data_IF_491781324162
#
_entry.id   IF_491781324162
#
_cell.length_a   1.000
_cell.length_b   1.000
_cell.length_c   1.000
_cell.angle_alpha   90.00
_cell.angle_beta   90.00
_cell.angle_gamma   90.00
#
_symmetry.space_group_name_H-M   'P 1'
#
loop_
_entity.id
_entity.type
_entity.pdbx_description
1 polymer ?
#
# COMPACT_ATOMS: atom_id res chain seq x y z
N UNK A 1 -23.83 49.67 -53.09
CA UNK A 1 -22.38 48.97 -52.55
C UNK A 1 -22.40 49.65 -51.30
N UNK A 2 -22.96 48.28 -50.20
CA UNK A 2 -22.73 48.37 -48.89
C UNK A 2 -21.90 47.52 -48.35
N UNK A 3 -21.38 48.58 -47.19
CA UNK A 3 -20.10 48.28 -46.62
C UNK A 3 -19.84 46.98 -46.08
N UNK A 4 -18.56 45.61 -46.66
CA UNK A 4 -18.15 44.78 -46.07
C UNK A 4 -17.99 44.83 -44.06
N UNK A 5 -18.36 43.96 -43.83
CA UNK A 5 -18.16 44.29 -42.18
C UNK A 5 -16.87 43.33 -42.15
N UNK A 6 -16.47 43.27 -41.34
CA UNK A 6 -14.81 42.92 -40.58
C UNK A 6 -15.22 40.83 -40.50
N UNK A 7 -13.77 40.80 -40.78
CA UNK A 7 -13.64 39.18 -41.22
C UNK A 7 -13.83 38.54 -40.02
N UNK A 8 -14.48 37.62 -40.02
CA UNK A 8 -14.61 36.91 -38.36
C UNK A 8 -13.45 36.11 -38.50
N UNK A 9 -13.07 36.28 -37.52
CA UNK A 9 -11.33 35.67 -36.41
C UNK A 9 -12.57 34.50 -35.89
N UNK A 10 -11.85 33.26 -37.15
CA UNK A 10 -12.11 31.92 -36.17
C UNK A 10 -11.28 31.64 -35.39
N UNK A 11 -11.98 31.44 -34.25
CA UNK A 11 -11.37 30.64 -32.65
C UNK A 11 -10.75 29.63 -33.29
N UNK A 12 -9.44 29.81 -32.24
CA UNK A 12 -8.97 28.46 -32.19
C UNK A 12 -9.05 27.21 -32.12
N UNK A 13 -9.51 26.06 -32.90
CA UNK A 13 -10.24 24.88 -32.30
C UNK A 13 -9.02 24.43 -31.00
N UNK A 14 -9.89 24.14 -29.95
CA UNK A 14 -9.21 23.54 -28.55
C UNK A 14 -8.10 22.23 -29.01
N UNK A 15 -6.86 22.60 -28.99
CA UNK A 15 -5.98 21.25 -29.24
C UNK A 15 -6.76 20.24 -28.50
N UNK A 16 -6.55 18.96 -29.11
CA UNK A 16 -6.89 17.49 -28.29
C UNK A 16 -6.35 17.59 -27.10
N UNK A 17 -7.12 17.30 -25.81
CA UNK A 17 -7.23 17.20 -24.88
C UNK A 17 -5.72 16.03 -24.80
N UNK A 18 -4.94 16.35 -24.39
CA UNK A 18 -3.60 15.18 -24.29
C UNK A 18 -4.65 14.57 -22.61
N UNK A 19 -4.82 13.24 -23.21
CA UNK A 19 -5.47 12.21 -22.27
C UNK A 19 -4.54 12.08 -21.15
N UNK A 20 -4.74 12.38 -19.71
CA UNK A 20 -4.63 12.44 -19.19
C UNK A 20 -3.67 10.97 -18.63
N UNK A 21 -1.90 10.38 -18.74
CA UNK A 21 -1.41 9.56 -18.35
C UNK A 21 -2.11 8.36 -17.45
N UNK A 22 -2.57 7.11 -18.10
CA UNK A 22 -3.28 7.01 -17.45
C UNK A 22 -2.49 6.15 -15.88
N UNK A 23 -3.15 6.27 -15.01
CA UNK A 23 -2.52 5.50 -13.25
C UNK A 23 -2.33 4.21 -13.31
N UNK A 24 -0.73 3.78 -13.58
CA UNK A 24 -0.50 2.60 -13.99
C UNK A 24 -0.77 1.56 -12.59
N UNK A 25 -1.58 1.90 -11.24
CA UNK A 25 -1.95 1.36 -10.37
C UNK A 25 -3.31 0.67 -10.79
N UNK A 26 -4.08 1.73 -11.19
CA UNK A 26 -5.22 1.13 -11.99
C UNK A 26 -5.34 0.37 -13.13
N UNK A 27 -4.55 0.80 -14.39
CA UNK A 27 -4.26 0.25 -15.83
C UNK A 27 -4.49 -1.05 -15.51
N UNK A 28 -3.10 -1.65 -14.69
CA UNK A 28 -2.49 -2.39 -13.99
C UNK A 28 -2.80 -3.71 -13.13
N UNK A 29 -4.43 -3.24 -12.56
CA UNK A 29 -4.58 -3.85 -11.21
C UNK A 29 -5.44 -5.18 -11.79
N UNK A 30 -4.98 -6.17 -11.22
CA UNK A 30 -5.23 -7.47 -11.53
C UNK A 30 -6.81 -7.50 -11.84
N UNK A 31 -7.44 -8.52 -12.89
CA UNK A 31 -8.74 -8.53 -13.01
C UNK A 31 -9.27 -9.91 -12.69
N UNK A 32 -8.33 -10.95 -13.45
CA UNK A 32 -8.64 -12.82 -12.56
C UNK A 32 -7.48 -12.56 -11.51
N UNK A 33 -8.10 -13.69 -11.32
CA UNK A 33 -6.71 -14.23 -9.83
C UNK A 33 -5.15 -14.83 -10.41
N UNK A 34 -5.49 -15.21 -11.55
CA UNK A 34 -3.89 -15.69 -12.05
C UNK A 34 -2.81 -14.34 -12.38
N UNK A 35 -3.92 -13.38 -12.08
CA UNK A 35 -2.67 -12.10 -12.45
C UNK A 35 -2.48 -11.12 -11.13
N UNK A 36 -2.65 -11.67 -9.98
CA UNK A 36 -2.63 -11.15 -8.48
C UNK A 36 -1.25 -12.03 -8.35
N UNK A 37 0.01 -11.00 -7.89
CA UNK A 37 0.87 -11.46 -6.99
C UNK A 37 0.38 -11.44 -5.27
N UNK A 38 1.45 -12.46 -5.04
CA UNK A 38 1.64 -12.66 -3.10
C UNK A 38 0.22 -13.17 -2.79
N UNK A 39 0.40 -13.83 -1.47
CA UNK A 39 -0.59 -14.07 -0.97
C UNK A 39 -1.48 -15.79 -1.16
N UNK A 40 -0.52 -16.26 -1.93
CA UNK A 40 -0.98 -17.42 -2.58
C UNK A 40 -1.93 -18.69 -2.07
N UNK A 41 -2.13 -18.76 -0.67
CA UNK A 41 -3.21 -19.07 0.05
C UNK A 41 -4.08 -18.94 0.00
N UNK A 42 -4.32 -17.15 0.69
CA UNK A 42 -5.81 -16.52 0.02
C UNK A 42 -6.12 -16.45 -1.06
N UNK A 43 -5.55 -16.37 -1.82
CA UNK A 43 -5.92 -16.33 -3.01
C UNK A 43 -6.51 -17.95 -3.68
N UNK A 44 -5.76 -18.98 -3.43
CA UNK A 44 -6.04 -20.08 -3.93
C UNK A 44 -7.64 -20.40 -2.58
N UNK A 45 -7.73 -20.04 -1.51
CA UNK A 45 -9.40 -20.37 -1.02
C UNK A 45 -10.15 -19.20 -1.44
N UNK A 46 -9.50 -18.16 -2.25
CA UNK A 46 -10.85 -17.71 -3.23
C UNK A 46 -11.73 -17.78 -4.37
N UNK A 47 -10.25 -18.39 -4.85
CA UNK A 47 -10.46 -18.99 -6.03
C UNK A 47 -11.45 -20.67 -5.83
N UNK A 48 -11.13 -20.83 -5.07
CA UNK A 48 -12.23 -22.21 -4.83
C UNK A 48 -13.48 -21.69 -4.42
N UNK A 49 -13.60 -20.78 -4.04
CA UNK A 49 -15.06 -19.76 -3.30
C UNK A 49 -16.01 -19.44 -4.47
N UNK A 50 -15.09 -18.79 -5.74
CA UNK A 50 -15.34 -18.79 -7.02
C UNK A 50 -16.22 -19.67 -7.67
N UNK A 51 -15.70 -20.97 -7.49
CA UNK A 51 -16.30 -22.50 -8.42
C UNK A 51 -17.43 -22.99 -7.67
N UNK A 52 -17.43 -23.08 -6.30
CA UNK A 52 -18.14 -23.08 -5.59
C UNK A 52 -19.77 -23.04 -5.45
N UNK A 53 -20.27 -21.78 -6.10
CA UNK A 53 -21.07 -20.94 -6.07
C UNK A 53 -21.68 -20.22 -4.92
N UNK A 54 -21.57 -20.86 -3.45
CA UNK A 54 -21.80 -20.12 -2.61
C UNK A 54 -20.40 -20.46 -1.23
N UNK A 55 -20.38 -18.91 -0.66
CA UNK A 55 -18.64 -18.57 0.34
C UNK A 55 -19.65 -17.74 0.95
N UNK A 56 -19.21 -17.90 2.89
CA UNK A 56 -19.21 -17.15 3.82
C UNK A 56 -19.02 -15.66 3.47
N UNK A 57 -19.32 -14.89 4.31
CA UNK A 57 -18.67 -13.45 4.19
C UNK A 57 -17.17 -12.84 4.39
N UNK A 58 -16.65 -12.55 3.92
CA UNK A 58 -15.20 -12.59 3.98
C UNK A 58 -14.67 -11.03 4.99
N UNK A 59 -13.41 -11.62 5.64
CA UNK A 59 -12.69 -10.81 6.22
C UNK A 59 -10.98 -11.07 5.72
N UNK A 60 -10.85 -9.69 5.09
CA UNK A 60 -9.38 -10.13 4.87
C UNK A 60 -8.71 -8.51 5.25
N UNK A 61 -8.03 -9.12 6.17
CA UNK A 61 -6.62 -8.41 6.77
C UNK A 61 -5.42 -8.50 6.59
N UNK A 62 -4.87 -7.00 6.85
CA UNK A 62 -3.59 -7.51 6.66
C UNK A 62 -3.05 -5.65 5.87
N UNK A 63 -1.41 -5.67 5.94
CA UNK A 63 -0.86 -4.03 5.62
C UNK A 63 -1.80 -3.75 4.11
N UNK A 64 -1.51 -2.33 4.13
CA UNK A 64 -2.23 -1.68 2.73
C UNK A 64 -1.05 -2.37 1.73
N UNK A 65 -1.81 -1.88 0.55
CA UNK A 65 -1.30 -2.67 -0.31
C UNK A 65 -0.39 -4.08 -1.20
N UNK A 66 -1.49 -4.38 -0.09
CA UNK A 66 -1.18 -6.19 -0.32
C UNK A 66 -1.97 -6.87 -1.21
N UNK A 67 -2.89 -5.77 -1.76
CA UNK A 67 -3.56 -6.63 -3.29
C UNK A 67 -5.23 -7.05 -2.41
N UNK A 68 -5.84 -6.86 -1.11
CA UNK A 68 -6.75 -7.42 -0.31
C UNK A 68 -8.08 -6.93 -1.55
N UNK A 69 -8.05 -5.96 -1.68
CA UNK A 69 -9.85 -4.92 -2.71
C UNK A 69 -9.03 -5.86 -3.86
N UNK A 70 -8.02 -6.26 -4.03
CA UNK A 70 -8.10 -6.26 -5.77
C UNK A 70 -8.54 -8.15 -5.72
N UNK A 71 -8.29 -8.40 -4.89
CA UNK A 71 -8.20 -10.24 -4.98
C UNK A 71 -10.02 -10.42 -4.44
N UNK A 72 -10.51 -8.99 -3.85
CA UNK A 72 -11.83 -9.46 -3.55
C UNK A 72 -12.72 -8.64 -5.07
N UNK A 73 -12.23 -7.67 -6.03
CA UNK A 73 -12.87 -7.61 -6.87
C UNK A 73 -12.74 -8.75 -8.33
N UNK A 74 -11.12 -9.46 -8.31
CA UNK A 74 -10.69 -11.03 -8.79
C UNK A 74 -12.61 -12.05 -8.43
N UNK A 75 -12.79 -11.89 -7.34
CA UNK A 75 -13.70 -12.83 -6.85
C UNK A 75 -15.45 -12.64 -7.10
N UNK A 76 -15.30 -11.11 -7.36
CA UNK A 76 -16.66 -10.78 -7.68
C UNK A 76 -16.68 -10.65 -9.32
N UNK A 77 -16.19 -10.51 -9.96
CA UNK A 77 -16.01 -10.69 -11.12
C UNK A 77 -16.16 -12.32 -11.69
N UNK A 78 -15.50 -12.87 -10.87
CA UNK A 78 -15.04 -14.57 -11.00
C UNK A 78 -16.65 -15.20 -10.80
N UNK A 79 -17.05 -14.53 -9.56
CA UNK A 79 -18.22 -15.22 -9.26
C UNK A 79 -20.10 -14.33 -10.19
N UNK A 80 -19.90 -13.34 -9.82
CA UNK A 80 -20.89 -12.56 -10.95
C UNK A 80 -20.74 -12.13 -12.53
N UNK A 81 -19.70 -12.77 -13.16
CA UNK A 81 -19.77 -12.57 -14.66
C UNK A 81 -20.22 -11.43 -15.14
N UNK A 82 -20.86 -11.35 -16.19
CA UNK A 82 -21.43 -10.18 -17.23
C UNK A 82 -22.30 -9.45 -15.92
N UNK A 83 -22.68 -10.26 -14.82
CA UNK A 83 -23.74 -9.25 -13.17
C UNK A 83 -23.13 -8.58 -12.85
N UNK A 84 -21.69 -8.74 -12.67
CA UNK A 84 -20.59 -7.59 -12.33
C UNK A 84 -21.29 -6.39 -11.45
N UNK A 85 -21.40 -5.58 -12.64
CA UNK A 85 -22.17 -4.15 -12.30
C UNK A 85 -23.20 -3.79 -11.73
N UNK A 86 -23.63 -5.08 -11.51
CA UNK A 86 -25.43 -5.03 -11.20
C UNK A 86 -25.11 -5.72 -10.16
N UNK A 87 -24.27 -6.80 -9.37
CA UNK A 87 -24.42 -7.31 -8.62
C UNK A 87 -23.39 -6.91 -7.15
N UNK A 88 -22.25 -6.27 -7.76
CA UNK A 88 -21.30 -5.94 -7.10
C UNK A 88 -21.57 -4.53 -6.36
N UNK A 89 -21.13 -3.97 -5.36
CA UNK A 89 -21.15 -2.65 -5.11
C UNK A 89 -19.58 -2.34 -4.14
N UNK A 90 -18.69 -1.25 -4.28
CA UNK A 90 -17.72 -0.67 -3.21
C UNK A 90 -18.17 0.51 -2.71
N UNK A 91 -17.93 -0.22 -2.10
CA UNK A 91 -18.20 1.82 -0.71
C UNK A 91 -16.60 1.80 0.14
N UNK A 92 -16.16 2.50 0.32
CA UNK A 92 -15.68 3.05 1.03
C UNK A 92 -15.75 3.24 2.47
N UNK A 93 -15.30 2.44 3.79
CA UNK A 93 -15.49 2.55 4.58
C UNK A 93 -15.75 4.33 5.99
N UNK A 94 -14.27 4.89 5.14
CA UNK A 94 -13.76 6.18 5.69
C UNK A 94 -14.52 7.21 5.05
N UNK A 95 -15.63 7.07 4.14
CA UNK A 95 -16.02 8.42 3.38
C UNK A 95 -16.26 9.12 4.27
N UNK A 96 -16.22 10.38 4.45
CA UNK A 96 -16.35 11.19 5.19
C UNK A 96 -18.18 11.90 5.02
N UNK A 97 -18.40 11.37 3.84
CA UNK A 97 -19.94 12.14 3.53
C UNK A 97 -21.20 11.38 4.86
N UNK A 98 -20.50 11.00 5.97
CA UNK A 98 -21.30 10.47 7.01
C UNK A 98 -21.28 8.68 7.28
N UNK A 99 -21.75 8.63 8.15
CA UNK A 99 -21.86 6.82 8.54
C UNK A 99 -23.15 6.31 8.18
N UNK A 100 -24.44 7.39 8.38
CA UNK A 100 -24.89 7.29 8.06
C UNK A 100 -25.46 6.96 6.20
N UNK A 101 -25.12 7.57 5.60
CA UNK A 101 -24.79 7.54 4.17
C UNK A 101 -24.48 6.13 4.12
N UNK A 102 -23.18 5.62 3.91
CA UNK A 102 -22.72 4.37 3.57
C UNK A 102 -24.06 3.60 4.27
N UNK A 103 -24.19 3.57 5.70
CA UNK A 103 -25.45 2.69 6.01
C UNK A 103 -26.55 2.43 5.11
N UNK A 104 -27.18 3.39 4.68
CA UNK A 104 -28.61 3.27 3.65
C UNK A 104 -27.88 2.60 2.36
N UNK A 105 -26.96 3.26 1.88
CA UNK A 105 -26.54 2.77 0.31
C UNK A 105 -26.33 1.42 0.80
N UNK A 106 -25.64 0.50 1.76
CA UNK A 106 -25.42 -0.61 2.41
C UNK A 106 -27.09 -1.84 2.09
N UNK A 107 -27.86 -0.90 2.74
CA UNK A 107 -29.14 -1.29 3.18
C UNK A 107 -29.88 -1.38 1.79
N UNK A 108 -29.79 -0.26 1.45
CA UNK A 108 -30.89 0.17 0.32
C UNK A 108 -29.82 -1.00 -1.38
N UNK A 109 -29.07 -1.17 -1.31
CA UNK A 109 -28.30 -2.36 -2.72
C UNK A 109 -28.61 -3.69 -1.72
N UNK A 110 -28.80 -3.96 -0.30
CA UNK A 110 -28.95 -5.47 0.18
C UNK A 110 -30.25 -5.58 -0.36
N UNK A 111 -31.44 -4.16 0.00
CA UNK A 111 -32.75 -4.75 -0.54
C UNK A 111 -33.03 -4.58 -1.82
N UNK A 112 -32.41 -3.73 -2.93
CA UNK A 112 -32.59 -4.07 -4.27
C UNK A 112 -32.74 -5.29 -4.99
N UNK A 113 -33.75 -5.79 -5.35
CA UNK A 113 -34.07 -6.50 -6.23
C UNK A 113 -33.42 -6.76 -7.56
N UNK A 114 -32.11 -7.32 -7.74
CA UNK A 114 -31.50 -7.76 -8.42
C UNK A 114 -31.91 -9.23 -9.02
N UNK A 115 -31.87 -9.35 -10.86
CA UNK A 115 -32.06 -10.92 -11.33
C UNK A 115 -30.66 -11.29 -11.23
N UNK A 116 -30.15 -12.01 -10.14
CA UNK A 116 -29.16 -13.07 -11.09
C UNK A 116 -29.83 -14.36 -10.95
N UNK A 117 -28.67 -15.27 -12.15
CA UNK A 117 -28.56 -16.85 -12.03
C UNK A 117 -28.82 -17.43 -10.92
N UNK A 118 -29.27 -18.22 -10.96
CA UNK A 118 -28.97 -19.72 -9.46
C UNK A 118 -27.88 -19.42 -9.07
N UNK A 119 -27.88 -19.51 -7.70
CA UNK A 119 -26.60 -19.63 -7.07
C UNK A 119 -25.69 -18.53 -6.86
N UNK A 120 -25.96 -17.43 -7.50
CA UNK A 120 -25.37 -16.18 -8.10
C UNK A 120 -25.67 -15.26 -6.33
N UNK A 121 -25.12 -14.65 -5.95
CA UNK A 121 -25.15 -13.99 -4.57
C UNK A 121 -24.27 -12.29 -5.11
N UNK A 122 -25.64 -11.21 -4.43
CA UNK A 122 -25.08 -10.11 -4.47
C UNK A 122 -23.62 -9.80 -3.58
N UNK A 123 -22.90 -8.89 -4.01
CA UNK A 123 -21.50 -9.05 -3.33
C UNK A 123 -21.34 -7.06 -3.12
N UNK A 124 -20.82 -7.13 -1.49
CA UNK A 124 -20.51 -5.93 -1.01
C UNK A 124 -19.20 -5.75 -0.61
N UNK A 125 -18.72 -5.08 -1.06
CA UNK A 125 -17.26 -4.89 -0.74
C UNK A 125 -17.26 -3.76 0.08
N UNK A 126 -16.66 -3.71 1.21
CA UNK A 126 -16.26 -2.51 2.28
C UNK A 126 -15.27 -2.52 2.42
N UNK A 127 -14.14 -1.25 2.26
CA UNK A 127 -12.77 -1.44 2.35
C UNK A 127 -12.54 -0.26 3.37
N UNK A 128 -11.35 -0.64 3.92
CA UNK A 128 -11.20 0.33 5.44
C UNK A 128 -12.37 0.06 6.70
N UNK A 129 -12.61 -1.41 6.62
CA UNK A 129 -14.00 -1.19 7.10
C UNK A 129 -13.66 -1.29 8.91
N UNK A 130 -12.19 -1.23 9.48
CA UNK A 130 -11.68 -0.95 10.41
C UNK A 130 -11.59 0.55 10.63
N UNK A 131 -11.89 1.76 10.24
CA UNK A 131 -12.32 3.19 10.63
C UNK A 131 -13.94 3.10 10.87
N UNK A 132 -14.55 2.64 10.76
CA UNK A 132 -16.32 2.41 11.05
C UNK A 132 -16.49 2.62 12.49
N UNK A 133 -17.42 3.29 13.31
CA UNK A 133 -17.55 3.19 14.66
C UNK A 133 -17.62 2.29 15.18
N UNK A 134 -18.11 2.07 16.22
CA UNK A 134 -18.45 0.62 17.13
C UNK A 134 -20.07 0.36 16.62
N UNK A 135 -21.02 1.75 16.66
CA UNK A 135 -22.28 2.16 16.40
C UNK A 135 -22.60 1.43 14.87
N UNK A 136 -21.74 2.22 13.70
CA UNK A 136 -21.94 1.76 12.61
C UNK A 136 -22.09 0.14 12.16
N UNK A 137 -20.55 0.02 13.06
CA UNK A 137 -20.47 -2.21 12.90
C UNK A 137 -21.67 -2.75 13.03
N UNK A 138 -22.34 -2.59 14.42
CA UNK A 138 -23.49 -3.06 14.91
C UNK A 138 -24.75 -2.72 14.26
N UNK A 139 -25.00 -1.57 13.08
CA UNK A 139 -26.18 -1.60 12.11
C UNK A 139 -25.71 -2.33 11.45
N UNK A 140 -24.52 -2.62 10.71
CA UNK A 140 -24.06 -3.37 9.81
C UNK A 140 -24.07 -5.03 9.84
N UNK A 141 -23.97 -5.18 11.31
CA UNK A 141 -24.16 -6.70 11.60
C UNK A 141 -25.41 -7.04 11.56
N UNK A 142 -26.91 -6.41 11.83
CA UNK A 142 -27.76 -6.61 11.79
C UNK A 142 -27.90 -6.92 10.28
N UNK A 143 -27.78 -5.82 9.27
CA UNK A 143 -28.00 -6.00 7.90
C UNK A 143 -27.19 -7.39 7.57
N UNK A 144 -26.03 -7.95 7.52
CA UNK A 144 -25.65 -9.32 7.31
C UNK A 144 -26.50 -10.29 7.94
N UNK A 145 -26.91 -10.48 8.67
CA UNK A 145 -27.83 -10.89 9.47
C UNK A 145 -29.39 -11.21 8.38
N UNK A 146 -29.74 -10.62 7.95
CA UNK A 146 -31.28 -9.76 7.83
C UNK A 146 -31.15 -10.63 6.18
N UNK A 147 -30.28 -10.35 5.20
CA UNK A 147 -29.31 -10.51 3.97
C UNK A 147 -28.45 -11.15 3.88
N UNK A 148 -28.14 -12.55 4.83
CA UNK A 148 -27.37 -13.16 4.65
C UNK A 148 -27.88 -14.30 3.13
N UNK A 149 -28.67 -14.66 2.99
CA UNK A 149 -29.28 -15.48 1.74
C UNK A 149 -28.85 -14.78 0.36
N UNK A 150 -28.83 -13.74 0.29
CA UNK A 150 -28.91 -12.77 -0.90
C UNK A 150 -27.70 -11.82 -1.28
N UNK A 151 -26.93 -11.86 -0.23
CA UNK A 151 -25.56 -10.66 -0.31
C UNK A 151 -24.28 -11.19 0.41
N UNK A 152 -23.59 -11.15 0.16
CA UNK A 152 -22.02 -11.43 0.47
C UNK A 152 -21.62 -10.43 1.07
N UNK A 153 -20.81 -10.05 2.51
CA UNK A 153 -20.22 -9.21 2.54
C UNK A 153 -18.42 -9.10 2.81
N UNK A 154 -17.93 -8.77 1.88
CA UNK A 154 -16.59 -8.64 1.87
C UNK A 154 -15.76 -7.45 2.23
N UNK A 155 -15.01 -7.57 3.93
CA UNK A 155 -14.61 -6.81 4.57
C UNK A 155 -13.09 -6.61 4.37
N UNK A 156 -12.81 -5.51 4.08
CA UNK A 156 -11.06 -5.14 4.07
C UNK A 156 -10.85 -4.17 5.15
N UNK A 157 -9.64 -4.52 5.63
CA UNK A 157 -9.68 -3.78 7.03
C UNK A 157 -7.69 -4.04 6.88
N UNK A 158 -7.29 -3.12 7.92
CA UNK A 158 -5.40 -3.09 7.97
C UNK A 158 -5.34 -3.75 9.05
N UNK A 159 -6.54 -3.66 10.14
CA UNK A 159 -6.03 -4.28 11.54
C UNK A 159 -7.57 -4.73 11.87
N UNK A 160 -7.63 -5.99 12.39
CA UNK A 160 -8.74 -6.84 12.13
C UNK A 160 -9.52 -7.18 13.74
N UNK A 161 -8.75 -6.53 14.71
CA UNK A 161 -8.96 -6.17 16.00
C UNK A 161 -10.00 -4.77 16.18
N UNK A 162 -9.80 -4.27 15.18
CA UNK A 162 -10.91 -2.69 15.65
C UNK A 162 -12.07 -3.53 15.12
N UNK A 163 -12.29 -4.07 14.47
CA UNK A 163 -13.64 -4.69 13.88
C UNK A 163 -14.69 -5.58 14.91
N UNK A 164 -15.99 -5.47 15.83
CA UNK A 164 -15.80 -5.35 16.92
C UNK A 164 -16.59 -7.64 16.56
N UNK A 165 -16.30 -8.17 17.45
CA UNK A 165 -16.28 -9.65 17.40
C UNK A 165 -17.63 -10.46 16.97
N UNK A 166 -18.91 -10.11 17.09
CA UNK A 166 -19.46 -10.44 16.49
C UNK A 166 -19.86 -10.22 14.80
N UNK A 167 -19.24 -8.95 14.05
CA UNK A 167 -18.70 -9.67 12.60
C UNK A 167 -17.82 -10.35 12.66
N UNK A 168 -16.81 -10.53 13.04
CA UNK A 168 -15.67 -11.71 12.69
C UNK A 168 -16.30 -12.77 12.73
N UNK A 169 -16.71 -13.24 14.19
CA UNK A 169 -17.59 -14.66 13.95
C UNK A 169 -18.43 -14.64 13.08
N UNK A 170 -18.38 -13.89 12.03
CA UNK A 170 -19.48 -14.23 11.06
C UNK A 170 -18.91 -14.39 9.73
N UNK A 171 -17.49 -13.66 9.50
CA UNK A 171 -16.53 -14.05 8.52
C UNK A 171 -15.71 -14.96 8.65
N UNK A 172 -14.88 -15.42 7.29
CA UNK A 172 -13.80 -16.36 7.39
C UNK A 172 -12.99 -15.01 7.44
N UNK A 173 -12.19 -15.05 7.86
CA UNK A 173 -10.87 -14.59 8.21
C UNK A 173 -9.37 -14.83 7.04
N UNK A 174 -9.15 -14.24 6.09
CA UNK A 174 -8.23 -13.91 5.30
C UNK A 174 -7.01 -13.16 5.76
N UNK A 175 -6.20 -13.85 6.26
CA UNK A 175 -4.78 -12.69 6.56
C UNK A 175 -4.13 -12.79 5.47
N UNK A 176 -3.60 -11.45 5.07
CA UNK A 176 -2.80 -11.19 3.94
C UNK A 176 -1.33 -10.52 4.66
N UNK A 177 -0.81 -10.80 3.97
CA UNK A 177 0.93 -10.87 4.28
C UNK A 177 1.60 -9.54 3.59
N UNK A 178 2.59 -8.70 3.87
CA UNK A 178 3.21 -8.58 2.95
C UNK A 178 4.10 -9.36 1.58
N UNK A 179 3.35 -8.47 0.21
CA UNK A 179 4.31 -9.32 -0.76
C UNK A 179 5.73 -9.32 -0.92
N UNK A 180 6.27 -10.70 -0.91
CA UNK A 180 7.60 -10.52 -1.43
C UNK A 180 8.73 -9.84 -2.07
N UNK A 181 9.70 -9.37 -1.80
CA UNK A 181 10.61 -8.60 -3.00
C UNK A 181 10.50 -9.62 -4.13
N UNK A 182 10.81 -10.39 -4.38
CA UNK A 182 10.42 -11.30 -5.89
C UNK A 182 9.41 -10.86 -6.81
N UNK A 183 8.35 -11.23 -5.84
CA UNK A 183 7.20 -11.17 -6.67
C UNK A 183 6.52 -9.47 -6.97
N UNK A 184 7.04 -8.65 -5.89
CA UNK A 184 7.41 -7.15 -6.64
C UNK A 184 7.89 -6.82 -7.70
N UNK A 185 9.12 -7.52 -7.48
CA UNK A 185 9.79 -7.39 -8.86
C UNK A 185 9.16 -7.79 -10.04
N UNK A 186 8.81 -9.00 -10.01
CA UNK A 186 8.67 -9.74 -11.38
C UNK A 186 7.30 -8.66 -11.71
N UNK A 187 6.49 -8.24 -11.11
CA UNK A 187 5.47 -7.72 -11.50
C UNK A 187 5.93 -6.38 -11.83
N UNK A 188 6.74 -5.35 -11.26
CA UNK A 188 7.53 -4.13 -11.86
C UNK A 188 8.34 -4.33 -12.65
N UNK A 189 8.86 -5.66 -13.32
CA UNK A 189 9.40 -5.30 -14.69
C UNK A 189 8.38 -5.68 -15.35
N UNK A 190 7.36 -6.43 -15.13
CA UNK A 190 6.07 -6.54 -16.45
C UNK A 190 5.56 -5.44 -16.26
N UNK A 191 4.97 -4.32 -15.81
CA UNK A 191 4.48 -2.64 -15.78
C UNK A 191 5.68 -1.98 -17.10
N UNK A 192 7.19 -2.15 -16.68
CA UNK A 192 7.83 -1.09 -16.73
C UNK A 192 8.15 -1.69 -18.12
N UNK A 193 8.56 -3.03 -18.62
CA UNK A 193 8.33 -3.58 -19.97
C UNK A 193 7.06 -2.88 -20.97
N UNK A 194 5.97 -3.68 -20.46
CA UNK A 194 4.81 -2.34 -21.06
C UNK A 194 5.07 -1.11 -21.01
N UNK A 195 4.77 -0.45 -20.77
CA UNK A 195 5.04 1.19 -20.26
C UNK A 195 6.71 1.41 -21.48
N UNK A 196 7.43 0.72 -21.86
CA UNK A 196 8.93 0.76 -22.48
C UNK A 196 9.84 1.62 -21.87
N UNK A 197 9.72 1.79 -20.97
CA UNK A 197 10.15 2.36 -19.13
C UNK A 197 11.96 2.06 -19.41
N UNK A 198 12.49 3.26 -19.91
CA UNK A 198 14.02 2.85 -19.28
C UNK A 198 14.37 2.12 -17.78
N UNK A 199 14.90 1.53 -18.07
CA UNK A 199 15.46 1.23 -16.09
C UNK A 199 16.56 0.86 -15.64
N UNK A 200 17.19 1.00 -14.86
CA UNK A 200 18.47 0.31 -13.97
C UNK A 200 17.96 -1.00 -12.90
N UNK A 201 18.98 -1.84 -12.83
CA UNK A 201 18.50 -2.80 -11.68
C UNK A 201 18.41 -2.28 -10.44
N UNK A 202 19.70 -1.34 -9.94
CA UNK A 202 18.95 -0.69 -8.83
C UNK A 202 18.65 0.12 -8.27
N UNK A 203 18.03 0.49 -9.71
CA UNK A 203 16.51 1.56 -9.29
C UNK A 203 15.47 0.75 -8.96
N UNK A 204 14.81 -0.52 -9.75
CA UNK A 204 14.00 -1.34 -9.46
C UNK A 204 14.56 -1.63 -7.95
N UNK A 205 16.03 -1.92 -7.22
CA UNK A 205 16.24 -2.70 -5.93
C UNK A 205 15.82 -1.63 -5.20
N UNK A 206 15.95 -0.40 -5.79
CA UNK A 206 15.52 1.02 -4.76
C UNK A 206 14.08 1.34 -4.79
N UNK A 207 13.25 1.00 -5.62
CA UNK A 207 11.64 1.08 -5.48
C UNK A 207 11.12 0.26 -4.33
N UNK A 208 12.09 -1.16 -4.73
CA UNK A 208 11.48 -2.45 -3.76
C UNK A 208 11.43 -2.06 -2.48
N UNK A 209 13.27 -1.67 -1.56
CA UNK A 209 13.63 -1.64 -0.57
C UNK A 209 12.93 0.02 -0.10
N UNK A 210 11.95 1.01 -0.79
CA UNK A 210 10.94 2.37 -0.24
C UNK A 210 9.61 1.89 -0.64
N UNK A 211 9.33 0.39 -0.58
CA UNK A 211 8.21 0.11 -0.56
C UNK A 211 7.10 -0.95 0.32
N UNK A 212 8.56 -2.02 1.18
CA UNK A 212 8.80 -2.42 1.76
C UNK A 212 7.34 -3.82 1.81
N UNK A 213 6.99 -3.88 0.70
CA UNK A 213 6.27 -5.07 0.33
C UNK A 213 4.54 -4.17 -0.03
N UNK A 214 5.02 -3.49 -0.02
CA UNK A 214 3.31 -2.49 -0.74
C UNK A 214 3.61 -2.61 -2.25
N UNK A 215 2.87 -3.03 -3.11
CA UNK A 215 2.82 -3.07 -4.58
C UNK A 215 2.45 -1.47 -4.75
N UNK A 216 1.37 -0.91 -4.11
CA UNK A 216 1.33 0.32 -4.59
C UNK A 216 2.04 1.59 -4.53
N UNK A 217 2.78 1.38 -3.15
CA UNK A 217 4.05 1.86 -3.27
C UNK A 217 4.80 2.05 -4.64
N UNK A 218 5.14 1.04 -5.18
CA UNK A 218 5.80 0.29 -6.08
C UNK A 218 5.50 0.95 -7.17
N UNK A 219 4.42 0.47 -7.74
CA UNK A 219 3.82 1.55 -8.78
C UNK A 219 3.55 2.90 -8.95
N UNK A 220 3.12 3.21 -8.01
CA UNK A 220 3.32 5.10 -8.14
C UNK A 220 4.53 5.48 -7.76
N UNK A 221 5.29 4.91 -6.91
CA UNK A 221 6.97 5.33 -7.67
C UNK A 221 7.60 5.40 -8.38
N UNK A 222 7.61 4.33 -8.68
CA UNK A 222 7.61 3.95 -10.64
C UNK A 222 7.38 4.97 -11.50
N UNK A 223 6.35 5.06 -11.66
CA UNK A 223 5.53 6.00 -12.68
C UNK A 223 5.79 7.65 -12.22
N UNK A 224 6.00 7.88 -10.61
CA UNK A 224 6.74 9.31 -10.44
C UNK A 224 7.66 9.58 -10.37
N UNK A 225 8.69 8.52 -10.52
CA UNK A 225 9.87 8.87 -11.04
C UNK A 225 10.09 8.95 -12.29
N UNK A 226 9.30 7.96 -13.32
CA UNK A 226 9.74 8.12 -14.55
C UNK A 226 8.79 9.22 -14.91
N UNK A 227 8.06 10.02 -14.65
CA UNK A 227 7.11 11.48 -15.17
C UNK A 227 7.58 12.50 -14.67
N UNK A 228 9.12 12.58 -13.65
CA UNK A 228 9.97 13.32 -13.30
C UNK A 228 11.28 13.47 -14.15
N UNK A 229 11.41 12.03 -14.21
CA UNK A 229 13.16 11.77 -14.98
C UNK A 229 13.62 11.36 -16.21
N UNK A 230 12.44 10.82 -16.37
CA UNK A 230 12.27 9.85 -17.80
C UNK A 230 13.12 8.54 -17.84
N UNK A 231 13.73 8.30 -16.66
CA UNK A 231 14.25 7.04 -16.15
C UNK A 231 14.40 6.38 -15.04
N UNK A 232 14.19 5.24 -14.78
CA UNK A 232 14.57 4.88 -13.28
C UNK A 232 15.76 4.21 -12.78
N UNK A 233 16.64 5.16 -12.06
CA UNK A 233 17.69 4.45 -11.47
C UNK A 233 17.85 4.54 -10.19
N UNK A 234 19.03 3.90 -9.39
CA UNK A 234 18.80 4.39 -7.88
C UNK A 234 18.64 6.03 -7.26
N UNK A 235 19.33 6.69 -7.79
CA UNK A 235 19.56 8.23 -7.41
C UNK A 235 17.96 9.21 -8.12
N UNK A 236 17.72 8.90 -9.00
CA UNK A 236 16.13 9.37 -9.23
C UNK A 236 15.22 8.84 -8.39
N UNK A 237 15.57 7.55 -8.04
CA UNK A 237 14.07 7.09 -7.01
C UNK A 237 14.38 7.58 -5.83
N UNK A 238 15.56 7.60 -4.96
CA UNK A 238 15.77 8.34 -3.65
C UNK A 238 15.32 9.53 -3.55
N UNK A 239 15.88 10.69 -4.67
CA UNK A 239 15.52 11.87 -4.91
C UNK A 239 13.98 12.06 -5.30
N UNK A 240 13.04 11.10 -5.54
CA UNK A 240 11.78 11.38 -5.94
C UNK A 240 11.08 10.95 -4.52
N UNK A 241 11.48 10.10 -4.28
CA UNK A 241 10.86 9.55 -2.48
C UNK A 241 11.04 10.17 -1.76
N UNK A 242 11.59 11.39 -1.64
CA UNK A 242 12.58 12.07 -0.56
C UNK A 242 12.73 11.61 0.39
N UNK A 243 13.40 10.43 0.79
CA UNK A 243 13.81 9.28 1.39
C UNK A 243 15.33 9.18 2.02
N UNK A 244 15.55 9.37 3.10
CA UNK A 244 17.42 9.43 3.20
C UNK A 244 17.91 7.61 2.36
N UNK A 245 19.36 8.23 2.06
CA UNK A 245 20.11 7.53 1.05
C UNK A 245 20.57 6.29 2.07
N UNK A 246 20.07 4.99 1.79
CA UNK A 246 20.65 3.91 2.72
C UNK A 246 21.84 3.49 2.51
N UNK A 247 22.73 4.24 1.65
CA UNK A 247 24.28 3.90 1.94
C UNK A 247 25.15 4.85 2.49
N UNK A 248 24.21 5.82 2.90
CA UNK A 248 24.89 7.14 4.29
C UNK A 248 24.89 5.96 5.33
N UNK A 249 23.47 5.62 5.65
CA UNK A 249 23.20 4.85 6.34
C UNK A 249 23.85 3.59 7.09
N UNK A 250 24.25 2.96 6.00
CA UNK A 250 25.44 1.59 5.68
C UNK A 250 26.96 2.08 6.37
N UNK A 251 27.26 3.37 5.77
CA UNK A 251 28.53 3.88 5.83
C UNK A 251 28.44 4.03 7.64
N UNK A 252 27.75 4.51 8.04
CA UNK A 252 27.85 4.83 9.43
C UNK A 252 27.88 3.21 10.39
N UNK A 253 26.77 2.88 9.85
CA UNK A 253 26.83 1.23 10.62
C UNK A 253 28.55 0.28 10.34
N UNK A 254 28.80 0.50 9.21
CA UNK A 254 30.25 0.25 9.09
C UNK A 254 31.18 0.97 9.85
N UNK A 255 30.79 2.42 9.89
CA UNK A 255 32.17 2.75 11.01
C UNK A 255 32.27 2.81 12.26
N UNK A 256 30.58 2.12 13.15
CA UNK A 256 30.24 2.02 13.94
C UNK A 256 31.02 0.64 14.10
N UNK A 257 30.84 -0.56 13.27
CA UNK A 257 31.32 -1.77 13.63
C UNK A 257 32.69 -1.60 14.04
N UNK A 258 33.61 -0.46 13.46
CA UNK A 258 35.27 -0.07 13.30
C UNK A 258 35.47 0.33 14.58
N UNK A 259 34.93 1.27 15.29
CA UNK A 259 34.47 2.20 16.71
C UNK A 259 35.24 3.45 15.80
N UNK A 260 34.82 3.47 14.76
CA UNK A 260 35.36 4.96 14.01
C UNK A 260 34.06 6.05 14.24
N UNK A 261 34.56 7.19 15.24
CA UNK A 261 33.33 7.88 15.74
C UNK A 261 32.79 8.87 14.85
N UNK A 262 34.08 9.19 14.10
CA UNK A 262 33.96 10.32 13.43
C UNK A 262 33.17 10.08 11.73
N UNK A 263 33.65 8.81 11.58
CA UNK A 263 33.59 8.00 10.43
C UNK A 263 31.84 7.72 10.06
N UNK A 264 31.31 7.36 11.45
CA UNK A 264 29.52 7.54 12.53
C UNK A 264 29.28 8.12 12.31
N UNK A 265 29.36 9.82 12.47
CA UNK A 265 28.60 10.76 12.74
C UNK A 265 28.37 11.80 11.56
N UNK A 266 29.39 11.63 10.59
CA UNK A 266 29.63 12.43 9.66
C UNK A 266 28.61 11.98 8.41
N UNK A 267 28.02 11.04 7.82
CA UNK A 267 26.99 10.56 7.36
C UNK A 267 25.71 11.10 7.76
N UNK A 268 25.29 10.63 9.22
CA UNK A 268 24.09 11.08 9.94
C UNK A 268 23.61 12.39 10.23
N UNK A 269 25.44 13.46 10.00
CA UNK A 269 25.15 14.94 9.87
C UNK A 269 24.18 15.72 8.88
N UNK A 270 25.34 15.04 7.73
CA UNK A 270 25.22 14.68 6.25
C UNK A 270 23.40 15.07 5.76
N UNK A 271 23.07 14.09 6.02
CA UNK A 271 21.06 13.33 6.27
C UNK A 271 20.45 14.80 6.70
N UNK A 272 20.76 14.49 8.06
CA UNK A 272 19.96 15.84 8.83
C UNK A 272 20.25 17.17 8.12
N UNK A 273 21.63 17.67 7.39
CA UNK A 273 21.55 19.16 7.06
C UNK A 273 20.98 18.86 5.51
N UNK A 274 20.37 17.74 4.61
CA UNK A 274 19.56 17.78 3.65
C UNK A 274 17.94 18.10 4.27
N UNK A 275 17.52 18.12 5.13
CA UNK A 275 16.79 18.66 5.94
C UNK A 275 15.14 17.35 6.12
N UNK A 276 15.97 16.06 6.12
CA UNK A 276 14.98 14.46 6.40
C UNK A 276 15.12 14.59 7.69
N UNK A 277 13.77 14.57 8.33
CA UNK A 277 12.92 14.18 9.58
C UNK A 277 14.10 13.04 10.44
N UNK A 278 13.70 13.44 11.06
CA UNK A 278 14.35 12.73 12.40
C UNK A 278 13.57 11.33 12.62
N UNK A 279 12.55 10.95 12.18
CA UNK A 279 11.43 9.98 12.16
C UNK A 279 12.06 8.85 10.84
N UNK A 280 12.07 9.60 9.08
CA UNK A 280 12.50 8.95 8.25
C UNK A 280 14.52 8.30 8.21
N UNK A 281 14.90 9.52 9.03
CA UNK A 281 16.15 9.15 9.37
C UNK A 281 16.36 7.76 10.47
N UNK A 282 15.71 7.58 11.06
CA UNK A 282 15.56 6.55 12.24
C UNK A 282 14.63 5.15 11.43
N UNK A 283 13.84 5.49 10.71
CA UNK A 283 13.29 4.25 9.90
C UNK A 283 14.08 3.51 8.94
N UNK A 284 14.88 4.43 8.58
CA UNK A 284 15.90 3.85 7.27
C UNK A 284 16.87 3.15 8.52
N UNK A 285 17.45 3.23 9.79
CA UNK A 285 18.33 2.78 10.39
C UNK A 285 18.06 1.63 10.83
N UNK A 286 16.93 1.32 11.18
CA UNK A 286 16.25 0.42 11.31
C UNK A 286 16.32 -0.78 10.24
N UNK A 287 15.78 -0.49 9.13
CA UNK A 287 15.88 -1.33 7.66
C UNK A 287 17.17 -1.30 7.34
N UNK A 288 18.25 -0.81 7.54
CA UNK A 288 19.53 -0.66 6.98
C UNK A 288 20.31 -1.98 8.12
N UNK A 289 19.76 -2.01 9.37
CA UNK A 289 20.62 -2.35 10.13
C UNK A 289 19.71 -4.00 10.25
N UNK A 290 18.99 -4.39 10.04
CA UNK A 290 18.19 -5.52 9.96
C UNK A 290 18.67 -6.03 8.71
N UNK A 291 19.22 -5.70 7.87
CA UNK A 291 19.71 -6.17 5.93
C UNK A 291 20.82 -6.31 6.37
N UNK A 292 21.96 -5.58 7.00
CA UNK A 292 23.47 -5.62 7.04
C UNK A 292 24.25 -6.94 7.72
N UNK A 293 25.15 -7.33 7.08
CA UNK A 293 25.84 -8.12 7.56
C UNK A 293 26.89 -8.06 8.52
N UNK A 294 26.64 -8.36 10.09
CA UNK A 294 27.12 -7.94 10.99
C UNK A 294 27.01 -9.18 12.21
N UNK A 295 27.84 -9.66 13.27
CA UNK A 295 27.50 -10.26 13.90
C UNK A 295 26.08 -10.34 14.96
N UNK A 296 25.43 -11.30 14.78
CA UNK A 296 24.00 -11.13 15.36
C UNK A 296 23.60 -10.59 16.89
N UNK A 297 24.46 -10.68 17.80
CA UNK A 297 24.60 -9.94 18.69
C UNK A 297 24.62 -8.46 18.75
N UNK A 298 25.36 -7.79 17.78
CA UNK A 298 25.37 -6.54 17.62
C UNK A 298 24.07 -5.55 17.10
N UNK A 299 24.03 -6.91 16.19
CA UNK A 299 22.64 -6.49 15.35
C UNK A 299 21.18 -5.94 16.16
N UNK A 300 21.17 -6.65 16.91
CA UNK A 300 20.20 -7.36 18.24
C UNK A 300 20.45 -5.84 19.20
N UNK A 301 21.77 -5.63 19.96
CA UNK A 301 21.85 -4.21 20.15
C UNK A 301 21.61 -2.92 19.50
N UNK A 302 22.27 -3.06 18.89
CA UNK A 302 21.62 -2.04 17.36
C UNK A 302 20.25 -1.69 17.06
N UNK A 303 19.22 -3.05 16.86
CA UNK A 303 17.84 -2.80 16.58
C UNK A 303 16.59 -2.18 18.16
N UNK A 304 17.33 -2.99 19.19
CA UNK A 304 17.37 -2.57 20.49
C UNK A 304 17.38 -0.61 20.60
N UNK A 305 18.81 -0.41 20.33
CA UNK A 305 18.87 1.41 20.46
C UNK A 305 17.80 2.07 19.37
N UNK A 306 18.12 1.73 18.28
CA UNK A 306 17.40 2.12 17.54
C UNK A 306 16.08 2.36 17.66
N UNK A 307 15.20 1.23 18.21
CA UNK A 307 14.15 0.93 18.77
C UNK A 307 13.83 2.37 19.98
N UNK A 308 14.69 2.10 20.90
CA UNK A 308 14.55 3.19 21.80
C UNK A 308 14.64 4.62 21.07
N UNK A 309 15.03 4.54 20.92
CA UNK A 309 15.56 6.44 20.08
C UNK A 309 14.02 6.45 19.25
N UNK A 310 13.79 5.64 18.53
CA UNK A 310 12.54 5.96 17.61
C UNK A 310 11.38 6.13 18.99
N UNK A 311 10.95 5.49 20.00
CA UNK A 311 10.17 5.91 20.95
C UNK A 311 10.27 7.03 21.43
N UNK A 312 11.38 7.92 21.66
CA UNK A 312 11.87 8.82 22.23
C UNK A 312 11.26 10.26 21.11
N UNK A 313 11.65 9.65 19.51
CA UNK A 313 11.68 10.70 18.65
C UNK A 313 9.54 11.11 18.49
N UNK A 314 9.43 9.40 18.70
CA UNK A 314 8.01 9.66 18.37
C UNK A 314 7.00 10.30 19.62
N UNK A 315 7.34 10.13 20.72
CA UNK A 315 6.94 10.77 21.89
C UNK A 315 7.51 12.56 22.17
N UNK A 316 7.82 13.11 20.92
CA UNK A 316 8.14 14.39 20.64
C UNK A 316 9.90 15.27 21.33
N UNK A 317 10.89 14.06 21.44
CA UNK A 317 12.12 14.59 21.67
C UNK A 317 12.59 14.42 20.24
N UNK A 318 12.35 15.27 19.15
CA UNK A 318 12.87 15.32 17.84
C UNK A 318 14.09 15.96 17.78
N UNK A 319 15.23 16.04 17.19
CA UNK A 319 16.48 16.74 16.81
C UNK A 319 17.45 15.45 16.54
N UNK A 320 18.61 16.35 16.22
CA UNK A 320 20.07 16.25 15.54
C UNK A 320 20.25 15.20 16.98
N UNK A 321 20.17 15.70 18.57
CA UNK A 321 21.35 15.55 19.52
C UNK A 321 20.54 13.63 19.59
N UNK A 322 18.99 13.61 19.66
CA UNK A 322 19.02 11.98 19.67
C UNK A 322 19.32 10.70 18.74
N UNK A 323 19.92 11.05 16.98
CA UNK A 323 20.71 10.79 16.43
C UNK A 323 21.87 10.69 16.83
N UNK A 324 22.34 11.43 17.15
CA UNK A 324 23.80 11.30 17.62
C UNK A 324 23.73 10.75 18.87
N UNK A 325 22.89 10.85 19.95
CA UNK A 325 22.82 9.79 21.10
C UNK A 325 22.62 8.40 20.78
N UNK A 326 21.99 8.42 19.63
CA UNK A 326 21.96 6.50 18.97
C UNK A 326 22.74 6.53 18.40
N UNK A 327 23.31 7.01 17.67
CA UNK A 327 24.83 6.53 16.99
C UNK A 327 25.94 6.48 17.93
N UNK A 328 25.97 7.04 18.83
CA UNK A 328 27.13 6.97 20.13
C UNK A 328 26.95 5.42 20.69
N UNK A 329 25.38 5.13 21.03
CA UNK A 329 25.31 3.51 21.67
C UNK A 329 25.56 3.06 20.23
N UNK A 330 25.24 2.95 19.63
CA UNK A 330 26.12 1.55 17.90
C UNK A 330 27.30 1.56 18.10
N UNK A 331 27.88 2.79 18.28
CA UNK A 331 29.34 2.64 18.07
C UNK A 331 29.88 1.78 19.37
N UNK A 332 29.41 2.08 20.53
CA UNK A 332 29.37 1.35 21.81
C UNK A 332 29.16 0.13 22.12
N UNK A 333 27.80 -0.42 20.98
CA UNK A 333 27.76 -1.34 21.38
C UNK A 333 28.58 -2.51 20.40
N UNK A 334 29.49 -2.25 19.66
CA UNK A 334 30.41 -2.49 18.59
C UNK A 334 31.29 -2.85 19.51
N UNK A 335 31.82 -2.01 20.49
CA UNK A 335 33.14 -2.14 21.62
C UNK A 335 33.07 -3.13 22.72
N UNK A 336 31.66 -3.64 22.94
CA UNK A 336 31.10 -4.81 23.98
C UNK A 336 31.26 -6.37 23.59
N UNK A 337 31.41 -6.41 22.14
CA UNK A 337 31.80 -7.85 21.72
C UNK A 337 32.74 -7.92 21.08
#
# INVERSE_FOLDING_TARGET
QGPQGPPRISAPRPSPRTAMPDIWLEKYRPVVFDDVVGNNGAVAILKSHSVGGTFPHLLLSGPPGCGKTTVVHCLARAHLGEFYEQGCIELNASDDRGIDVVREKIKGFAQQKVTLPEGKLKIIILDEADSMTSAAQQAMRRTMEVFSQTTRFALACNISSKLIEPIQSRCAILRFSRIADEELMARLKFVLEKESVPYDQSGIDALIFSAEGDMRNVLNGAQSTFNAFGTITKETVFRMNDQPQPEKIKICLQASLKQDWQGAFGPVHEIWKQGYSSTDIISTFARVAKQMDAPEHIKLEWLKEVGLAHMRITSGAQGLLQLDAMVSKLVMAASRG
#
